data_IF_956541364201
#
_entry.id   IF_956541364201
#
_cell.length_a   1.000
_cell.length_b   1.000
_cell.length_c   1.000
_cell.angle_alpha   90.00
_cell.angle_beta   90.00
_cell.angle_gamma   90.00
#
_symmetry.space_group_name_H-M   'P 1'
#
loop_
_entity.id
_entity.type
_entity.pdbx_description
1 polymer ?
#
# COMPACT_ATOMS: atom_id res chain seq x y z
N UNK A 1 31.18 7.41 -0.40
CA UNK A 1 30.11 6.04 -0.05
C UNK A 1 29.73 6.08 1.57
N UNK A 2 29.75 7.34 1.91
CA UNK A 2 29.37 7.43 3.26
C UNK A 2 28.40 6.87 4.32
N UNK A 3 26.87 6.63 3.34
CA UNK A 3 25.61 5.75 4.01
C UNK A 3 26.35 5.39 4.85
N UNK A 4 26.87 3.88 4.28
CA UNK A 4 27.50 2.40 4.62
C UNK A 4 28.24 2.44 6.30
N UNK A 5 28.48 3.82 6.46
CA UNK A 5 29.77 4.03 7.43
C UNK A 5 28.62 3.88 8.68
N UNK A 6 27.44 4.58 8.52
CA UNK A 6 26.73 4.97 9.63
C UNK A 6 25.25 4.45 9.10
N UNK A 7 24.98 3.77 8.66
CA UNK A 7 23.70 2.97 7.94
C UNK A 7 23.26 2.47 9.37
N UNK A 8 23.59 2.35 10.68
CA UNK A 8 23.46 1.55 11.68
C UNK A 8 22.95 2.44 12.80
N UNK A 9 23.84 3.93 12.47
CA UNK A 9 23.70 5.25 13.45
C UNK A 9 22.12 5.39 12.98
N UNK A 10 21.53 5.66 11.82
CA UNK A 10 20.94 6.31 10.84
C UNK A 10 19.69 5.32 11.19
N UNK A 11 19.72 4.16 10.75
CA UNK A 11 18.49 3.13 11.58
C UNK A 11 18.11 3.26 12.89
N UNK A 12 19.23 3.53 13.85
CA UNK A 12 18.83 3.71 15.15
C UNK A 12 17.81 4.90 15.66
N UNK A 13 18.49 6.01 15.09
CA UNK A 13 18.15 7.65 15.06
C UNK A 13 16.25 7.76 14.41
N UNK A 14 16.15 6.71 13.07
CA UNK A 14 14.57 6.82 12.25
C UNK A 14 13.75 5.91 12.84
N UNK A 15 14.68 4.62 13.91
CA UNK A 15 13.77 4.07 14.64
C UNK A 15 12.99 4.43 15.74
N UNK A 16 14.18 5.28 16.43
CA UNK A 16 13.38 6.34 17.83
C UNK A 16 12.53 7.17 16.96
N UNK A 17 12.62 8.06 15.90
CA UNK A 17 11.84 8.62 15.50
C UNK A 17 10.39 8.17 15.00
N UNK A 18 10.37 7.24 14.71
CA UNK A 18 8.90 6.60 14.48
C UNK A 18 8.07 6.10 15.17
N UNK A 19 9.42 5.18 16.30
CA UNK A 19 8.80 4.98 17.78
C UNK A 19 8.34 6.36 18.51
N UNK A 20 8.76 7.23 18.51
CA UNK A 20 8.02 8.58 18.98
C UNK A 20 6.94 9.02 18.68
N UNK A 21 6.96 9.06 17.18
CA UNK A 21 5.68 9.43 16.72
C UNK A 21 4.60 8.89 16.56
N UNK A 22 4.44 7.61 16.69
CA UNK A 22 3.81 6.65 17.38
C UNK A 22 3.31 7.06 18.92
N UNK A 23 4.17 6.54 19.55
CA UNK A 23 4.28 7.53 21.14
C UNK A 23 3.21 8.66 21.43
N UNK A 24 3.51 9.77 20.72
CA UNK A 24 3.02 10.95 20.47
C UNK A 24 1.80 11.09 19.85
N UNK A 25 1.34 10.11 19.11
CA UNK A 25 -0.20 9.84 19.13
C UNK A 25 -1.21 9.78 20.14
N UNK A 26 -0.64 8.53 20.46
CA UNK A 26 -1.13 8.16 22.08
C UNK A 26 -1.31 9.13 23.27
N UNK A 27 -0.55 9.94 22.64
CA UNK A 27 -0.42 11.23 23.60
C UNK A 27 -1.73 12.57 23.11
N UNK A 28 -2.28 12.30 21.63
CA UNK A 28 -2.89 13.12 21.37
C UNK A 28 -2.63 13.92 20.22
N UNK A 29 -0.83 13.70 19.72
CA UNK A 29 -0.51 14.56 19.03
C UNK A 29 -1.13 14.19 17.11
N UNK A 30 -2.07 14.89 16.51
CA UNK A 30 -2.93 15.20 15.30
C UNK A 30 -1.65 15.00 13.90
N UNK A 31 -0.76 15.17 14.35
CA UNK A 31 0.30 15.25 13.14
C UNK A 31 1.27 14.28 13.07
N UNK A 32 1.20 13.09 14.22
CA UNK A 32 1.81 11.87 14.16
C UNK A 32 1.70 11.03 12.89
N UNK A 33 0.99 10.94 12.52
CA UNK A 33 1.10 9.80 11.24
C UNK A 33 1.95 10.23 10.34
N UNK A 34 2.32 11.52 9.70
CA UNK A 34 3.07 11.62 8.79
C UNK A 34 4.59 11.56 9.24
N UNK A 35 4.60 12.03 10.49
CA UNK A 35 6.03 11.66 11.20
C UNK A 35 6.47 10.48 11.27
N UNK A 36 5.69 9.60 11.64
CA UNK A 36 5.62 8.21 11.75
C UNK A 36 5.96 7.24 9.72
N UNK A 37 5.41 7.79 9.03
CA UNK A 37 5.79 7.32 7.82
C UNK A 37 6.68 7.85 7.20
N UNK A 38 7.07 8.96 7.45
CA UNK A 38 8.63 9.34 6.95
C UNK A 38 9.77 8.56 7.94
N UNK A 39 10.04 8.61 9.05
CA UNK A 39 10.53 7.55 9.85
C UNK A 39 10.82 6.40 9.42
N UNK A 40 9.71 5.54 9.19
CA UNK A 40 9.26 4.75 8.99
C UNK A 40 10.07 3.84 7.81
N UNK A 41 9.73 4.49 6.60
CA UNK A 41 10.35 4.23 5.44
C UNK A 41 11.63 4.84 5.10
N UNK A 42 12.22 5.92 5.65
CA UNK A 42 13.59 6.47 5.90
C UNK A 42 14.48 5.49 6.42
N UNK A 43 13.81 4.81 7.83
CA UNK A 43 14.44 3.17 8.45
C UNK A 43 14.67 2.28 7.94
N UNK A 44 13.73 1.49 6.93
CA UNK A 44 13.42 0.82 5.96
C UNK A 44 14.67 0.68 5.08
N UNK A 45 14.46 2.25 4.38
CA UNK A 45 14.96 2.22 3.02
C UNK A 45 16.76 2.32 3.25
N UNK A 46 16.89 2.71 4.58
CA UNK A 46 18.38 2.78 4.74
C UNK A 46 18.93 1.29 5.01
N UNK A 47 18.32 0.48 5.77
CA UNK A 47 18.56 -0.90 5.80
C UNK A 47 18.56 -1.44 4.68
N UNK A 48 17.64 -1.17 3.68
CA UNK A 48 17.12 -2.40 2.58
C UNK A 48 18.58 -1.29 1.03
N UNK A 49 19.09 -0.50 1.40
CA UNK A 49 20.13 0.41 0.17
C UNK A 49 20.26 -0.30 -0.66
N UNK A 50 20.78 -1.56 -0.32
CA UNK A 50 21.87 -2.55 -1.07
C UNK A 50 21.04 -3.10 -1.93
N UNK A 51 19.55 -3.09 -1.71
CA UNK A 51 18.73 -3.81 -3.12
C UNK A 51 18.07 -2.86 -3.86
N UNK A 52 18.62 -1.43 -4.07
CA UNK A 52 18.39 -0.65 -4.95
C UNK A 52 16.79 -0.29 -4.74
N UNK A 53 16.22 -0.23 -3.68
CA UNK A 53 15.08 0.19 -3.43
C UNK A 53 14.45 1.63 -3.38
N UNK A 54 13.39 2.34 -2.64
CA UNK A 54 13.08 3.26 -3.50
C UNK A 54 13.85 4.36 -3.03
N UNK A 55 14.36 4.66 -1.96
CA UNK A 55 15.32 5.81 -1.66
C UNK A 55 16.80 6.02 -2.75
N UNK A 56 17.41 4.47 -2.50
CA UNK A 56 18.30 4.04 -3.99
C UNK A 56 17.92 4.60 -5.22
N UNK A 57 16.65 4.78 -5.57
CA UNK A 57 15.57 5.30 -6.57
C UNK A 57 15.54 6.74 -6.41
N UNK A 58 15.13 6.73 -5.12
CA UNK A 58 15.43 8.92 -5.18
C UNK A 58 16.41 9.61 -6.02
N UNK A 59 17.45 8.77 -5.21
CA UNK A 59 19.01 8.91 -5.70
C UNK A 59 19.64 8.87 -6.81
N UNK A 60 19.75 7.89 -7.48
CA UNK A 60 20.51 7.34 -8.53
C UNK A 60 19.73 7.25 -9.70
N UNK A 61 18.01 7.32 -9.67
CA UNK A 61 16.89 7.06 -10.62
C UNK A 61 15.81 7.56 -10.89
N UNK A 62 15.40 9.43 -9.87
CA UNK A 62 14.75 10.40 -9.87
C UNK A 62 13.87 9.77 -10.76
N UNK A 63 13.33 10.24 -11.76
CA UNK A 63 12.41 10.04 -13.20
C UNK A 63 11.65 8.46 -12.58
N UNK A 64 12.60 7.48 -12.70
CA UNK A 64 11.58 6.13 -12.00
C UNK A 64 10.75 6.35 -10.53
N UNK A 65 11.64 6.98 -9.34
CA UNK A 65 11.04 7.13 -8.56
C UNK A 65 10.09 8.00 -8.52
N UNK A 66 9.86 9.15 -9.03
CA UNK A 66 8.95 10.63 -9.81
C UNK A 66 7.72 9.30 -10.15
N UNK A 67 7.80 8.35 -11.06
CA UNK A 67 6.67 7.87 -11.87
C UNK A 67 6.04 7.03 -10.51
N UNK A 68 7.03 6.28 -9.98
CA UNK A 68 6.26 5.29 -9.01
C UNK A 68 5.64 6.12 -7.84
N UNK A 69 5.99 7.25 -7.36
CA UNK A 69 5.85 8.13 -6.56
C UNK A 69 4.21 8.95 -6.75
N UNK A 70 4.34 9.62 -7.96
CA UNK A 70 3.01 10.17 -8.63
C UNK A 70 1.93 9.00 -8.91
N UNK A 71 2.39 7.10 -9.25
CA UNK A 71 1.19 6.33 -9.28
C UNK A 71 0.89 6.09 -7.75
N UNK A 72 1.36 5.95 -6.69
CA UNK A 72 0.73 6.25 -5.21
C UNK A 72 -0.01 7.31 -4.77
N UNK A 73 0.51 8.27 -5.44
CA UNK A 73 -0.55 9.59 -5.27
C UNK A 73 -1.71 9.08 -5.78
N UNK A 74 -1.80 8.76 -6.93
CA UNK A 74 -3.16 8.44 -7.60
C UNK A 74 -3.97 7.37 -7.03
N UNK A 75 -3.00 6.13 -6.85
CA UNK A 75 -3.56 5.07 -5.85
C UNK A 75 -4.17 5.44 -4.48
N UNK A 76 -3.49 6.55 -3.46
CA UNK A 76 -3.78 6.93 -2.25
C UNK A 76 -5.22 7.46 -2.97
N UNK A 77 -5.44 8.20 -3.41
CA UNK A 77 -6.60 8.57 -3.95
C UNK A 77 -7.98 7.78 -4.24
N UNK A 78 -7.71 7.18 -5.06
CA UNK A 78 -8.78 6.34 -5.55
C UNK A 78 -8.44 5.27 -4.40
N UNK A 79 -8.52 4.46 -3.92
CA UNK A 79 -8.73 3.76 -2.80
C UNK A 79 -8.79 4.22 -1.50
N UNK A 80 -8.54 5.59 -1.08
CA UNK A 80 -9.33 6.15 -0.20
C UNK A 80 -10.73 6.93 -0.64
N UNK A 81 -10.31 7.89 -1.50
CA UNK A 81 -11.96 8.66 -1.59
C UNK A 81 -12.86 8.06 -2.40
N UNK A 82 -12.13 7.61 -4.04
CA UNK A 82 -12.88 7.09 -4.81
C UNK A 82 -13.49 5.79 -4.32
N UNK A 83 -13.32 4.37 -3.73
CA UNK A 83 -13.79 3.39 -3.19
C UNK A 83 -13.99 3.71 -1.80
N UNK A 84 -13.31 3.65 -0.66
CA UNK A 84 -13.45 3.74 0.51
C UNK A 84 -14.31 4.82 1.20
N UNK A 85 -14.04 6.16 0.84
CA UNK A 85 -15.32 6.99 1.37
C UNK A 85 -16.56 7.15 0.53
N UNK A 86 -16.03 7.13 -0.68
CA UNK A 86 -17.27 7.39 -1.55
C UNK A 86 -18.15 6.21 -2.13
N UNK A 87 -17.41 4.85 -2.96
CA UNK A 87 -18.32 3.54 -2.60
C UNK A 87 -18.62 2.71 -1.79
N UNK A 88 -17.79 2.82 -0.81
CA UNK A 88 -18.17 1.95 0.57
C UNK A 88 -18.46 2.29 1.56
N UNK A 89 -18.42 3.82 1.75
CA UNK A 89 -18.10 4.05 2.97
C UNK A 89 -17.64 3.77 4.54
N UNK A 90 -16.36 2.85 4.16
CA UNK A 90 -15.57 2.25 5.14
C UNK A 90 -15.13 3.06 5.79
N UNK A 91 -14.67 4.63 5.88
CA UNK A 91 -14.36 5.17 7.22
C UNK A 91 -14.51 7.25 6.61
N UNK A 92 -14.08 7.63 7.62
CA UNK A 92 -14.38 9.03 7.58
C UNK A 92 -13.08 9.88 8.35
N UNK A 93 -12.49 10.89 8.28
CA UNK A 93 -11.41 11.30 8.50
C UNK A 93 -12.08 12.72 9.78
N UNK A 94 -11.65 12.75 11.22
CA UNK A 94 -12.55 13.46 11.78
C UNK A 94 -11.36 14.62 11.81
N UNK A 95 -10.44 14.66 11.92
CA UNK A 95 -9.17 15.37 12.23
C UNK A 95 -9.52 16.78 10.58
N UNK A 96 -9.04 15.85 9.73
CA UNK A 96 -8.42 16.35 8.25
C UNK A 96 -10.40 17.08 7.68
N UNK A 97 -10.12 18.84 7.55
CA UNK A 97 -10.93 19.45 7.06
C UNK A 97 -10.49 20.62 6.75
N UNK A 98 -9.21 20.96 6.20
CA UNK A 98 -9.21 21.88 5.53
C UNK A 98 -7.81 21.69 4.10
N UNK A 99 -8.01 22.33 3.19
CA UNK A 99 -7.53 22.01 2.09
C UNK A 99 -6.16 21.28 2.28
N UNK A 100 -5.57 22.04 2.90
CA UNK A 100 -3.57 21.71 3.14
C UNK A 100 -3.78 20.36 3.72
N UNK A 101 -4.92 19.83 4.91
CA UNK A 101 -4.81 18.69 5.53
C UNK A 101 -4.73 17.21 4.32
N UNK A 102 -5.51 17.71 3.33
CA UNK A 102 -6.30 16.96 1.83
C UNK A 102 -4.73 16.77 0.99
N UNK A 103 -4.02 18.09 1.43
CA UNK A 103 -2.83 18.21 0.32
C UNK A 103 -1.94 16.79 1.23
N UNK A 104 -1.60 17.40 2.74
CA UNK A 104 -1.02 16.33 3.16
C UNK A 104 -0.75 14.88 3.41
N UNK A 105 -2.61 14.52 3.18
CA UNK A 105 -3.02 13.25 3.19
C UNK A 105 -2.56 12.51 1.82
N UNK A 106 -2.88 12.96 0.51
CA UNK A 106 -2.86 12.30 -0.62
C UNK A 106 -1.58 12.83 -0.94
N UNK A 107 -0.53 13.73 -1.13
CA UNK A 107 0.41 14.12 -1.54
C UNK A 107 1.81 13.59 -0.81
N UNK A 108 1.52 13.14 0.49
CA UNK A 108 2.80 12.65 1.50
C UNK A 108 2.36 11.90 2.20
N UNK A 109 0.97 11.78 3.09
CA UNK A 109 1.56 10.42 3.51
C UNK A 109 0.39 9.40 2.84
N UNK A 110 0.08 9.24 2.08
CA UNK A 110 -0.46 8.15 1.54
C UNK A 110 1.00 7.48 0.04
N UNK A 111 1.67 8.58 -0.20
CA UNK A 111 2.77 8.10 -0.83
C UNK A 111 4.00 7.57 0.17
N UNK A 112 4.16 8.29 0.99
CA UNK A 112 4.93 7.60 2.12
C UNK A 112 4.90 6.27 2.55
N UNK A 113 3.53 6.15 3.00
CA UNK A 113 3.13 4.90 3.21
C UNK A 113 3.00 3.78 2.48
N UNK A 114 3.03 4.15 1.04
CA UNK A 114 3.17 3.21 0.10
C UNK A 114 4.58 2.99 -0.29
N UNK A 115 5.52 3.59 -0.08
CA UNK A 115 7.17 3.70 0.07
C UNK A 115 7.74 2.84 1.19
N UNK A 116 6.88 2.83 2.42
CA UNK A 116 7.26 2.11 3.13
C UNK A 116 6.46 0.77 3.76
N UNK A 117 5.30 0.21 2.74
CA UNK A 117 5.27 -0.83 2.11
C UNK A 117 6.00 -1.35 1.85
N UNK A 118 6.51 -0.74 0.71
CA UNK A 118 7.62 -1.76 -0.57
C UNK A 118 9.01 -1.55 0.20
N UNK A 119 9.21 -1.27 1.07
CA UNK A 119 10.34 -1.53 1.91
C UNK A 119 9.62 -2.80 2.76
N UNK A 120 8.79 -2.25 3.33
CA UNK A 120 8.36 -3.42 4.54
C UNK A 120 8.72 -5.07 3.67
N UNK A 121 8.48 -4.92 2.21
CA UNK A 121 8.30 -6.20 1.37
C UNK A 121 9.88 -6.64 1.35
N UNK A 122 10.62 -5.34 1.09
CA UNK A 122 12.43 -5.92 1.26
C UNK A 122 13.04 -6.19 2.19
N UNK A 123 12.33 -5.49 3.42
CA UNK A 123 13.31 -6.40 4.59
C UNK A 123 12.69 -7.59 4.98
N UNK A 124 11.64 -7.98 4.63
CA UNK A 124 11.07 -9.37 5.05
C UNK A 124 11.75 -10.04 4.08
N UNK A 125 11.65 -9.68 2.69
CA UNK A 125 12.01 -10.58 1.46
C UNK A 125 14.11 -11.32 2.27
N UNK A 126 14.41 -9.95 2.92
CA UNK A 126 16.03 -9.80 3.23
C UNK A 126 16.07 -11.05 4.60
N UNK A 127 15.07 -11.18 5.58
CA UNK A 127 14.87 -11.88 6.56
C UNK A 127 14.96 -13.06 5.92
N UNK A 128 14.06 -13.45 5.06
CA UNK A 128 13.63 -15.01 4.50
C UNK A 128 14.42 -15.33 2.99
N UNK A 129 16.01 -14.55 3.26
CA UNK A 129 16.81 -14.88 2.13
C UNK A 129 16.60 -14.54 0.67
N UNK A 130 15.11 -13.85 0.44
CA UNK A 130 14.60 -13.72 -1.13
C UNK A 130 15.24 -12.33 -1.76
N UNK A 131 15.27 -12.69 -2.66
CA UNK A 131 15.53 -11.54 -3.83
C UNK A 131 13.95 -10.92 -4.38
N UNK A 132 13.82 -9.93 -4.44
CA UNK A 132 12.63 -9.17 -5.10
C UNK A 132 12.96 -8.69 -6.58
N UNK A 133 13.20 -9.74 -7.37
CA UNK A 133 14.11 -9.71 -8.86
C UNK A 133 12.77 -10.51 -10.09
N UNK A 134 12.72 -10.03 -10.92
CA UNK A 134 11.82 -10.38 -12.08
C UNK A 134 12.79 -11.98 -12.67
N UNK A 135 11.85 -13.30 -12.65
CA UNK A 135 12.87 -14.20 -12.84
C UNK A 135 12.71 -14.70 -14.15
N UNK A 136 11.26 -14.49 -14.31
CA UNK A 136 10.98 -15.18 -16.28
C UNK A 136 10.50 -14.09 -17.28
N UNK A 137 11.36 -13.65 -18.07
CA UNK A 137 11.64 -13.04 -19.40
C UNK A 137 10.39 -12.85 -20.38
N UNK A 138 9.62 -13.96 -20.34
CA UNK A 138 8.20 -14.93 -20.94
C UNK A 138 7.37 -14.31 -20.18
N UNK A 139 6.97 -13.75 -19.36
CA UNK A 139 5.99 -13.45 -18.44
C UNK A 139 4.98 -12.78 -19.05
N UNK A 140 5.47 -11.99 -20.05
CA UNK A 140 4.44 -11.23 -21.08
C UNK A 140 3.57 -11.98 -22.02
N UNK A 141 4.13 -13.43 -22.66
CA UNK A 141 3.37 -14.26 -23.36
C UNK A 141 2.30 -14.91 -22.73
N UNK A 142 2.39 -14.97 -21.45
CA UNK A 142 1.66 -16.39 -20.35
C UNK A 142 0.44 -15.61 -20.50
N UNK A 143 -0.80 -16.84 -20.75
CA UNK A 143 -2.05 -17.37 -20.43
C UNK A 143 -2.58 -15.81 -19.54
N UNK A 144 -2.06 -16.27 -18.18
CA UNK A 144 -2.20 -15.89 -16.81
C UNK A 144 -1.67 -14.65 -16.95
N UNK A 145 -1.10 -13.65 -17.35
CA UNK A 145 -0.66 -12.16 -17.75
C UNK A 145 -1.75 -11.60 -18.36
N UNK A 146 -1.91 -12.26 -19.24
CA UNK A 146 -3.43 -11.95 -20.13
C UNK A 146 -4.59 -11.97 -19.44
N UNK A 147 -4.82 -12.78 -18.37
CA UNK A 147 -6.36 -12.53 -18.06
C UNK A 147 -6.41 -11.69 -16.34
N UNK A 148 -5.03 -11.61 -16.42
CA UNK A 148 -4.51 -10.44 -14.60
C UNK A 148 -4.63 -9.36 -15.94
N UNK A 149 -4.63 -8.86 -16.68
CA UNK A 149 -4.80 -7.81 -17.82
C UNK A 149 -5.97 -7.23 -18.14
N UNK A 150 -6.88 -8.62 -18.00
CA UNK A 150 -8.29 -8.78 -18.28
C UNK A 150 -9.15 -8.47 -17.69
N UNK A 151 -8.60 -9.06 -16.58
CA UNK A 151 -9.81 -8.62 -14.78
C UNK A 151 -9.03 -7.30 -14.55
N UNK A 152 -7.88 -6.37 -14.52
CA UNK A 152 -7.79 -5.74 -14.33
C UNK A 152 -8.76 -4.65 -14.38
N UNK A 153 -8.68 -4.64 -16.61
CA UNK A 153 -9.46 -3.65 -17.39
C UNK A 153 -10.87 -4.06 -16.89
N UNK A 154 -11.63 -5.40 -16.51
CA UNK A 154 -13.06 -5.33 -16.04
C UNK A 154 -13.02 -4.87 -14.37
N UNK A 155 -11.99 -4.70 -13.65
CA UNK A 155 -11.66 -4.02 -12.04
C UNK A 155 -11.95 -2.46 -12.53
N UNK A 156 -11.17 -1.91 -13.48
CA UNK A 156 -11.69 -0.11 -13.46
C UNK A 156 -13.21 0.13 -14.04
N UNK A 157 -12.92 -1.33 -14.99
CA UNK A 157 -14.45 -0.36 -15.46
C UNK A 157 -15.78 -1.13 -14.71
N UNK A 158 -15.79 -1.31 -14.27
CA UNK A 158 -16.67 -2.09 -12.66
C UNK A 158 -16.31 -1.04 -11.73
N UNK A 159 -15.24 -0.33 -11.34
CA UNK A 159 -15.27 0.57 -10.42
C UNK A 159 -15.89 2.31 -11.00
N UNK A 160 -15.82 2.62 -12.20
CA UNK A 160 -16.38 3.45 -12.93
C UNK A 160 -17.90 3.32 -13.29
N UNK A 161 -18.41 2.48 -13.33
CA UNK A 161 -19.72 2.36 -13.73
C UNK A 161 -19.97 2.21 -12.42
N UNK A 162 -19.98 1.74 -11.26
CA UNK A 162 -20.60 1.92 -9.99
C UNK A 162 -19.99 3.57 -9.41
N UNK A 163 -19.05 4.01 -9.73
CA UNK A 163 -19.11 5.42 -9.86
C UNK A 163 -20.54 6.29 -9.88
N UNK A 164 -20.85 5.98 -11.49
CA UNK A 164 -21.87 6.57 -12.44
C UNK A 164 -23.02 5.63 -11.38
N UNK A 165 -23.41 4.63 -11.59
CA UNK A 165 -24.39 4.17 -11.26
C UNK A 165 -24.34 4.86 -9.63
N UNK A 166 -23.65 5.03 -8.86
CA UNK A 166 -23.53 5.42 -7.48
C UNK A 166 -24.41 6.89 -7.51
N UNK A 167 -23.48 7.90 -8.65
CA UNK A 167 -23.75 9.53 -8.74
C UNK A 167 -25.49 9.49 -8.87
N UNK A 168 -25.87 8.87 -9.51
CA UNK A 168 -27.43 8.77 -10.02
C UNK A 168 -28.34 7.77 -9.91
N UNK A 169 -28.32 7.58 -7.91
CA UNK A 169 -28.66 6.53 -7.17
C UNK A 169 -29.61 5.65 -7.89
N UNK A 170 -29.15 5.21 -8.75
CA UNK A 170 -29.90 4.26 -9.48
C UNK A 170 -29.40 2.64 -8.83
N UNK A 171 -28.31 2.39 -7.60
CA UNK A 171 -28.56 1.32 -7.53
C UNK A 171 -27.75 0.93 -5.68
N UNK A 172 -28.97 0.79 -4.63
CA UNK A 172 -28.54 1.29 -3.37
C UNK A 172 -27.25 -0.11 -3.42
N UNK A 173 -26.83 -1.31 -3.69
CA UNK A 173 -26.21 -2.34 -3.09
C UNK A 173 -24.97 -2.70 -4.21
N UNK A 174 -24.37 -1.60 -4.77
CA UNK A 174 -23.13 -1.32 -5.43
C UNK A 174 -21.96 -1.75 -4.49
N UNK A 175 -22.38 -2.02 -3.35
CA UNK A 175 -21.08 -2.35 -2.72
C UNK A 175 -20.77 -4.01 -2.57
N UNK A 176 -21.99 -4.56 -2.90
CA UNK A 176 -21.84 -6.43 -2.96
C UNK A 176 -20.68 -6.44 -4.37
N UNK A 177 -21.18 -5.92 -5.44
CA UNK A 177 -19.98 -5.87 -6.82
C UNK A 177 -18.74 -5.73 -6.25
N UNK A 178 -18.39 -5.05 -5.44
CA UNK A 178 -17.19 -4.60 -5.03
C UNK A 178 -16.59 -5.96 -4.37
N UNK A 179 -17.44 -6.49 -3.32
CA UNK A 179 -17.29 -7.80 -2.33
C UNK A 179 -16.64 -8.75 -3.32
N UNK A 180 -17.50 -8.99 -4.62
CA UNK A 180 -17.19 -10.40 -5.02
C UNK A 180 -15.51 -10.00 -6.35
N UNK A 181 -15.99 -8.96 -6.97
CA UNK A 181 -14.37 -8.54 -7.98
C UNK A 181 -13.20 -8.71 -7.24
N UNK A 182 -13.28 -7.56 -5.77
CA UNK A 182 -12.33 -7.62 -5.10
C UNK A 182 -11.55 -9.09 -5.13
N UNK A 183 -11.81 -10.41 -3.81
CA UNK A 183 -11.28 -11.03 -3.77
C UNK A 183 -10.94 -11.59 -4.92
N UNK A 184 -11.68 -11.82 -6.18
CA UNK A 184 -10.99 -12.82 -7.48
C UNK A 184 -10.08 -11.82 -7.78
N UNK A 185 -10.09 -10.81 -7.88
CA UNK A 185 -9.02 -9.88 -8.05
C UNK A 185 -7.40 -9.86 -7.38
N UNK A 186 -7.72 -10.59 -6.07
CA UNK A 186 -6.41 -10.71 -4.86
C UNK A 186 -6.05 -11.78 -5.25
N UNK A 187 -6.74 -12.59 -5.33
CA UNK A 187 -6.80 -14.24 -5.76
C UNK A 187 -5.47 -14.24 -7.12
N UNK A 188 -6.28 -13.95 -8.35
CA UNK A 188 -5.61 -13.74 -9.56
C UNK A 188 -4.13 -13.33 -9.70
N UNK A 189 -4.17 -11.71 -8.94
CA UNK A 189 -2.74 -11.17 -8.90
C UNK A 189 -1.59 -11.87 -8.28
N UNK A 190 -1.94 -12.46 -6.94
CA UNK A 190 -1.37 -13.01 -6.29
C UNK A 190 -0.84 -14.35 -6.60
N UNK A 191 -1.98 -15.31 -7.51
CA UNK A 191 -1.27 -16.21 -8.88
C UNK A 191 -0.22 -15.30 -9.74
N UNK A 192 -0.46 -14.40 -9.87
CA UNK A 192 0.53 -13.29 -10.76
C UNK A 192 1.94 -13.51 -10.40
N UNK A 193 1.91 -13.53 -9.02
CA UNK A 193 3.23 -12.85 -8.29
C UNK A 193 4.10 -14.20 -8.44
N UNK A 194 3.65 -15.44 -8.42
CA UNK A 194 4.81 -16.36 -8.86
C UNK A 194 5.25 -16.43 -10.09
N UNK A 195 4.91 -16.07 -10.87
CA UNK A 195 5.85 -15.55 -12.21
C UNK A 195 6.57 -14.54 -12.12
N UNK A 196 6.76 -13.95 -11.68
CA UNK A 196 7.56 -12.96 -10.84
C UNK A 196 8.53 -13.24 -9.99
N UNK A 197 8.95 -14.44 -8.77
CA UNK A 197 9.56 -14.24 -8.36
C UNK A 197 9.63 -16.07 -7.73
N UNK A 198 10.51 -16.36 -6.98
CA UNK A 198 11.56 -17.81 -6.98
C UNK A 198 11.05 -18.30 -6.24
N UNK A 199 10.37 -18.06 -4.91
CA UNK A 199 9.84 -19.34 -4.22
C UNK A 199 8.39 -18.32 -3.85
N UNK A 200 7.73 -19.28 -4.18
CA UNK A 200 6.54 -18.41 -4.06
C UNK A 200 5.13 -18.70 -2.69
N UNK A 201 5.85 -19.98 -2.07
CA UNK A 201 5.42 -19.70 -0.49
C UNK A 201 6.35 -18.80 0.40
N UNK A 202 7.29 -17.76 -0.08
CA UNK A 202 7.58 -17.16 1.01
C UNK A 202 7.40 -15.76 0.33
N UNK A 203 6.99 -15.86 -0.75
CA UNK A 203 5.77 -14.62 -0.97
C UNK A 203 4.80 -14.21 -0.78
N UNK A 204 3.80 -15.58 -0.75
CA UNK A 204 2.72 -15.53 0.02
C UNK A 204 2.85 -15.13 1.32
N UNK A 205 4.09 -15.79 2.29
CA UNK A 205 4.16 -14.80 3.70
C UNK A 205 4.97 -13.81 3.68
N UNK A 206 5.75 -13.07 2.90
CA UNK A 206 5.90 -11.91 3.08
C UNK A 206 4.58 -11.15 2.88
N UNK A 207 4.18 -11.23 1.65
CA UNK A 207 2.82 -10.31 1.47
C UNK A 207 1.84 -10.36 2.27
N UNK A 208 1.13 -11.87 3.26
CA UNK A 208 0.21 -11.75 4.24
C UNK A 208 1.22 -10.98 5.74
N UNK A 209 2.84 -10.88 5.87
CA UNK A 209 3.13 -11.02 6.95
C UNK A 209 3.30 -9.19 6.72
N UNK A 210 3.62 -8.59 5.62
CA UNK A 210 3.69 -7.56 5.49
C UNK A 210 1.97 -6.50 5.51
N UNK A 211 1.10 -7.37 4.89
CA UNK A 211 -0.40 -6.95 5.47
C UNK A 211 -1.20 -6.56 6.51
N UNK A 212 -0.42 -8.11 7.13
CA UNK A 212 -0.75 -8.04 9.14
C UNK A 212 0.12 -6.88 9.17
N UNK A 213 1.40 -6.58 9.24
CA UNK A 213 2.13 -5.95 10.13
C UNK A 213 1.47 -4.51 9.82
N UNK A 214 1.04 -3.96 8.80
CA UNK A 214 0.74 -2.88 8.14
C UNK A 214 -0.71 -2.27 8.96
N UNK A 215 -1.69 -3.25 9.03
CA UNK A 215 -2.68 -3.04 10.18
C UNK A 215 -2.29 -2.58 11.28
N UNK A 216 -0.95 -3.94 12.11
CA UNK A 216 -0.95 -3.31 13.36
C UNK A 216 -0.38 -2.09 13.66
N UNK A 217 0.73 -1.54 12.11
CA UNK A 217 1.58 -0.51 12.37
C UNK A 217 0.86 1.29 11.97
N UNK A 218 -0.33 0.94 11.17
CA UNK A 218 -1.11 1.93 10.58
C UNK A 218 -2.16 1.86 11.28
N UNK A 219 -3.08 1.07 11.04
CA UNK A 219 -4.65 1.28 11.61
C UNK A 219 -5.04 0.94 13.17
N UNK A 220 -4.23 0.23 13.91
CA UNK A 220 -4.34 0.25 15.36
C UNK A 220 -4.30 1.91 16.16
N UNK A 221 -3.41 2.34 15.73
CA UNK A 221 -2.99 3.90 16.08
C UNK A 221 -3.58 5.19 15.47
N UNK A 222 -4.29 4.55 14.81
CA UNK A 222 -5.15 5.48 13.63
C UNK A 222 -6.21 5.30 14.24
N UNK A 223 -6.94 3.88 15.00
CA UNK A 223 -8.11 3.81 15.44
C UNK A 223 -7.73 4.35 17.06
N UNK A 224 -6.65 4.01 17.49
CA UNK A 224 -6.87 4.76 19.77
C UNK A 224 -6.54 5.72 19.73
N UNK A 225 -6.52 6.70 18.20
CA UNK A 225 -6.29 8.55 18.37
C UNK A 225 -7.87 8.65 17.26
N UNK A 226 -8.41 7.91 17.51
CA UNK A 226 -9.98 8.49 16.33
C UNK A 226 -9.42 9.49 15.52
N UNK A 227 -8.35 9.53 15.06
CA UNK A 227 -8.33 10.00 13.69
C UNK A 227 -8.52 9.14 12.19
N UNK A 228 -9.07 8.07 12.07
CA UNK A 228 -9.54 7.63 11.13
C UNK A 228 -10.95 6.77 12.45
N UNK A 229 -12.20 7.38 12.05
CA UNK A 229 -13.67 6.23 11.97
C UNK A 229 -13.80 5.71 11.24
N UNK A 230 -13.55 3.74 11.43
CA UNK A 230 -14.32 2.72 10.70
C UNK A 230 -15.51 3.25 10.60
N UNK A 231 -16.33 3.03 9.89
CA UNK A 231 -17.88 1.87 9.57
C UNK A 231 -17.59 0.72 9.12
N UNK A 232 -18.46 -0.37 9.70
CA UNK A 232 -18.58 -1.73 9.68
C UNK A 232 -20.00 -1.12 8.01
N UNK A 233 -19.37 -2.33 6.98
CA UNK A 233 -20.87 -1.82 6.09
C UNK A 233 -21.67 -2.63 6.64
N UNK A 234 -23.13 -2.00 5.73
CA UNK A 234 -24.08 -2.85 6.21
C UNK A 234 -24.24 -4.71 5.90
N UNK A 235 -23.68 -4.84 5.11
CA UNK A 235 -24.04 -6.01 4.83
C UNK A 235 -23.07 -7.08 5.69
N UNK A 236 -21.61 -6.89 5.83
CA UNK A 236 -20.98 -7.51 6.89
C UNK A 236 -20.38 -6.81 7.57
N UNK A 237 -20.57 -6.68 9.38
CA UNK A 237 -20.43 -5.56 10.08
C UNK A 237 -19.25 -6.57 10.94
N UNK A 238 -18.32 -7.29 10.82
CA UNK A 238 -17.72 -7.99 11.43
C UNK A 238 -16.18 -6.84 11.55
N UNK A 239 -15.68 -6.74 12.84
CA UNK A 239 -14.55 -5.89 13.71
C UNK A 239 -14.02 -6.80 13.96
N UNK A 240 -12.82 -6.31 14.32
CA UNK A 240 -11.34 -6.53 15.16
C UNK A 240 -10.72 -5.35 15.73
N UNK A 241 -10.79 -5.05 16.95
CA UNK A 241 -9.90 -3.71 17.48
C UNK A 241 -10.61 -2.81 17.07
N UNK A 242 -11.67 -2.83 16.14
CA UNK A 242 -12.22 -1.07 15.51
C UNK A 242 -11.90 -1.15 14.77
N UNK A 243 -11.11 -1.91 13.62
CA UNK A 243 -10.93 -1.93 11.86
C UNK A 243 -12.00 -2.98 11.64
N UNK A 244 -12.41 -2.82 10.46
CA UNK A 244 -13.55 -3.13 9.34
C UNK A 244 -12.43 -4.70 9.43
N UNK A 245 -12.92 -5.46 8.70
CA UNK A 245 -12.58 -6.85 8.14
C UNK A 245 -12.28 -6.17 6.58
N UNK A 246 -12.90 -5.54 5.93
CA UNK A 246 -12.94 -4.77 4.91
C UNK A 246 -11.48 -3.95 4.68
N UNK A 247 -10.94 -2.96 5.62
CA UNK A 247 -10.21 -2.43 5.72
C UNK A 247 -8.84 -4.07 5.86
N UNK A 248 -9.23 -4.79 6.62
CA UNK A 248 -8.19 -5.97 6.45
C UNK A 248 -7.95 -6.30 5.33
N UNK A 249 -8.87 -6.99 4.49
CA UNK A 249 -8.83 -7.09 3.07
C UNK A 249 -8.00 -6.12 2.11
N UNK A 250 -8.49 -4.76 2.08
CA UNK A 250 -7.93 -4.21 1.92
C UNK A 250 -6.89 -3.80 1.99
N UNK A 251 -5.80 -3.64 2.91
CA UNK A 251 -4.42 -3.67 3.21
C UNK A 251 -3.51 -4.59 2.20
N UNK A 252 -4.20 -6.54 1.82
CA UNK A 252 -3.72 -7.31 1.41
C UNK A 252 -4.20 -6.70 0.15
N UNK A 253 -4.67 -6.06 -0.88
CA UNK A 253 -4.65 -5.70 -1.73
C UNK A 253 -4.13 -4.35 -2.14
N UNK A 254 -3.87 -3.63 -1.16
CA UNK A 254 -2.90 -1.86 -1.01
C UNK A 254 -1.54 -2.82 -1.37
N UNK A 255 -0.93 -3.68 -0.65
CA UNK A 255 0.25 -4.34 -0.44
C UNK A 255 0.29 -4.94 -2.17
N UNK A 256 -0.64 -5.74 -2.97
CA UNK A 256 -0.62 -6.14 -4.10
C UNK A 256 -0.31 -5.50 -5.16
N UNK A 257 -1.33 -3.78 -4.91
CA UNK A 257 -1.23 -2.66 -6.19
C UNK A 257 0.12 -2.36 -6.18
N UNK A 258 0.51 -1.96 -4.82
CA UNK A 258 2.06 -1.42 -4.28
C UNK A 258 3.26 -1.81 -5.59
N UNK A 259 2.86 -3.66 -5.68
CA UNK A 259 3.78 -4.61 -5.84
C UNK A 259 3.99 -4.91 -7.39
N UNK A 260 2.73 -4.89 -7.55
CA UNK A 260 2.44 -4.62 -9.07
C UNK A 260 3.19 -3.38 -10.27
N UNK A 261 2.71 -2.37 -9.41
CA UNK A 261 3.52 -0.81 -10.01
C UNK A 261 4.49 -0.76 -9.67
N UNK A 262 5.48 -1.53 -8.58
CA UNK A 262 6.46 -1.32 -8.10
C UNK A 262 7.27 -2.39 -9.03
N UNK A 263 6.97 -3.49 -9.47
CA UNK A 263 7.59 -4.41 -10.75
C UNK A 263 7.32 -3.53 -12.27
N UNK A 264 6.32 -3.18 -12.47
CA UNK A 264 6.04 -2.20 -13.89
C UNK A 264 7.10 -1.53 -13.97
N UNK A 265 6.67 -0.47 -13.38
CA UNK A 265 7.78 0.78 -12.97
C UNK A 265 9.26 0.91 -13.03
N UNK A 266 9.44 0.08 -12.13
CA UNK A 266 10.91 -0.40 -11.63
C UNK A 266 11.23 -1.45 -12.26
N UNK A 267 11.05 -2.28 -11.91
CA UNK A 267 11.75 -3.54 -12.09
C UNK A 267 11.88 -4.44 -13.69
N UNK A 268 10.93 -3.87 -14.28
CA UNK A 268 10.33 -4.32 -15.97
C UNK A 268 11.64 -3.16 -17.11
N UNK A 269 11.50 -1.74 -16.66
CA UNK A 269 12.33 -1.11 -17.63
C UNK A 269 13.43 -1.13 -17.61
N UNK A 270 13.97 -2.13 -16.76
CA UNK A 270 15.79 -1.92 -16.96
C UNK A 270 15.98 -3.61 -17.64
N UNK A 271 15.57 -3.74 -18.53
CA UNK A 271 15.36 -5.07 -19.39
C UNK A 271 15.12 -3.99 -20.73
N UNK A 272 15.06 -2.60 -20.94
CA UNK A 272 14.69 -2.73 -22.33
C UNK A 272 15.89 -1.78 -22.43
#
# INVERSE_FOLDING_TARGET
MKIYKYKDLFALLTTVGWISFIYSAFMGFHYWYLGFVFFFWFCLSILNYRHETTFWLLKNRRSRFIKYYLALVVLGFVADYVIGQQLVNLWSYRIYSSISDWFRLYFLIYPLGGLSVVELIYFLASILKEKVVLIHDDVKNLFVNKLTHVTDTILVLIILTCLILKNFNLFNNIQIIFMIVFPIWIILTTLKLKYYIKHFTHWIAIVVTTAILSIFMHEIPNVAVYEWKYYPPEFFSFQIWGISIWVVVGWYFLVLVMLKYWIQIVLLKDRK
#
